data_IF_587213883629
#
_entry.id   IF_587213883629
#
_cell.length_a   1.000
_cell.length_b   1.000
_cell.length_c   1.000
_cell.angle_alpha   90.00
_cell.angle_beta   90.00
_cell.angle_gamma   90.00
#
_symmetry.space_group_name_H-M   'P 1'
#
loop_
_entity.id
_entity.type
_entity.pdbx_description
1 polymer ?
#
# COMPACT_ATOMS: atom_id res chain seq x y z
N UNK A 1 13.51 -4.85 -18.43
CA UNK A 1 11.87 -5.49 -18.37
C UNK A 1 10.77 -5.60 -19.15
N UNK A 2 11.35 -4.69 -20.54
CA UNK A 2 10.59 -4.79 -21.83
C UNK A 2 11.28 -6.33 -22.28
N UNK A 3 12.10 -6.49 -22.30
CA UNK A 3 12.03 -7.77 -22.74
C UNK A 3 12.26 -9.13 -21.88
N UNK A 4 12.25 -9.04 -20.76
CA UNK A 4 11.52 -9.84 -20.01
C UNK A 4 10.01 -10.27 -20.38
N UNK A 5 9.38 -8.83 -20.47
CA UNK A 5 7.58 -9.14 -20.41
C UNK A 5 7.36 -9.70 -21.90
N UNK A 6 8.05 -8.97 -23.55
CA UNK A 6 7.86 -9.60 -24.88
C UNK A 6 8.27 -11.28 -24.55
N UNK A 7 9.27 -11.39 -24.18
CA UNK A 7 9.63 -13.39 -23.92
C UNK A 7 8.55 -14.09 -22.93
N UNK A 8 7.91 -13.76 -22.15
CA UNK A 8 6.83 -14.33 -21.26
C UNK A 8 5.36 -14.68 -22.08
N UNK A 9 4.80 -12.76 -22.29
CA UNK A 9 3.11 -12.99 -23.03
C UNK A 9 3.65 -12.89 -24.56
N UNK A 10 4.50 -12.56 -25.14
CA UNK A 10 4.95 -11.81 -26.55
C UNK A 10 5.19 -10.77 -27.01
N UNK A 11 6.50 -10.76 -27.92
CA UNK A 11 6.83 -9.20 -28.02
C UNK A 11 5.12 -8.34 -28.78
N UNK A 12 4.51 -8.78 -29.41
CA UNK A 12 3.08 -8.10 -30.10
C UNK A 12 2.12 -7.94 -28.69
N UNK A 13 1.88 -8.84 -27.72
CA UNK A 13 1.26 -9.11 -26.62
C UNK A 13 0.58 -7.31 -26.56
N UNK A 14 -0.38 -7.32 -25.70
CA UNK A 14 -1.26 -6.16 -25.02
C UNK A 14 -0.27 -5.85 -24.37
N UNK A 15 0.11 -6.60 -23.41
CA UNK A 15 1.16 -6.60 -21.89
C UNK A 15 2.54 -6.18 -22.31
N UNK A 16 2.91 -6.47 -23.57
CA UNK A 16 4.62 -5.60 -23.77
C UNK A 16 4.64 -4.42 -25.01
N UNK A 17 2.58 -4.19 -25.34
CA UNK A 17 2.53 -3.08 -26.21
C UNK A 17 2.10 -1.76 -24.64
N UNK A 18 1.65 -2.11 -23.39
CA UNK A 18 1.52 -1.22 -22.34
C UNK A 18 2.98 -0.86 -21.73
N UNK A 19 3.68 -2.18 -21.30
CA UNK A 19 4.87 -1.92 -21.00
C UNK A 19 5.90 -1.01 -21.88
N UNK A 20 5.42 -0.84 -23.16
CA UNK A 20 6.34 -0.27 -23.93
C UNK A 20 5.79 1.45 -23.63
N UNK A 21 4.69 1.34 -24.08
CA UNK A 21 4.00 2.78 -23.63
C UNK A 21 4.29 3.79 -22.25
N UNK A 22 4.46 2.92 -20.94
CA UNK A 22 5.04 3.40 -20.05
C UNK A 22 6.70 3.11 -19.96
N UNK A 23 7.54 2.53 -20.70
CA UNK A 23 9.02 2.48 -20.87
C UNK A 23 9.05 4.19 -21.62
N UNK A 24 8.27 4.29 -22.81
CA UNK A 24 8.46 5.91 -23.59
C UNK A 24 8.17 6.78 -22.72
N UNK A 25 7.03 7.01 -21.73
CA UNK A 25 6.74 8.02 -21.18
C UNK A 25 7.36 8.17 -19.45
N UNK A 26 7.90 7.21 -19.23
CA UNK A 26 8.29 7.24 -17.55
C UNK A 26 9.79 8.34 -17.51
N UNK A 27 10.27 8.44 -18.23
CA UNK A 27 11.73 9.04 -18.41
C UNK A 27 11.22 10.58 -18.43
N UNK A 28 9.98 11.29 -18.82
CA UNK A 28 9.43 12.25 -18.81
C UNK A 28 8.33 12.53 -17.30
N UNK A 29 8.19 11.59 -17.08
CA UNK A 29 7.37 11.44 -15.69
C UNK A 29 8.46 11.15 -14.84
N UNK A 30 9.50 10.78 -14.35
CA UNK A 30 10.95 10.63 -13.63
C UNK A 30 11.47 11.89 -13.46
N UNK A 31 11.63 12.67 -14.52
CA UNK A 31 12.11 14.11 -14.71
C UNK A 31 11.12 15.42 -13.92
N UNK A 32 9.81 15.05 -14.40
CA UNK A 32 8.97 15.44 -14.08
C UNK A 32 8.79 15.97 -11.97
N UNK A 33 8.85 14.49 -11.51
CA UNK A 33 8.61 14.41 -10.42
C UNK A 33 9.68 14.76 -9.27
N UNK A 34 11.41 14.84 -10.27
CA UNK A 34 12.21 15.31 -9.03
C UNK A 34 12.16 17.12 -9.54
N UNK A 35 11.37 17.31 -10.57
CA UNK A 35 11.09 18.65 -10.68
C UNK A 35 10.60 19.48 -9.42
N UNK A 36 9.70 18.61 -9.40
CA UNK A 36 8.45 19.11 -8.23
C UNK A 36 8.97 18.64 -6.97
N UNK A 37 9.33 17.58 -6.72
CA UNK A 37 10.10 17.42 -5.90
C UNK A 37 11.21 18.84 -5.06
N UNK A 38 11.45 19.67 -5.71
CA UNK A 38 12.38 20.43 -5.98
C UNK A 38 11.40 22.00 -6.13
N UNK A 39 11.18 22.14 -6.15
CA UNK A 39 9.96 23.45 -6.14
C UNK A 39 8.98 23.30 -4.95
N UNK A 40 8.69 24.13 -4.36
CA UNK A 40 7.90 24.24 -2.83
C UNK A 40 6.66 23.17 -2.85
N UNK A 41 6.43 22.22 -4.08
CA UNK A 41 5.63 20.94 -3.80
C UNK A 41 3.99 21.45 -4.72
N UNK A 42 3.83 22.71 -4.99
CA UNK A 42 2.33 23.24 -4.68
C UNK A 42 1.86 23.50 -6.13
N UNK A 43 2.76 23.66 -7.34
CA UNK A 43 2.76 24.23 -8.64
C UNK A 43 1.93 22.77 -9.39
N UNK A 44 1.35 23.20 -10.21
CA UNK A 44 0.98 22.01 -11.55
C UNK A 44 2.08 21.87 -12.14
N UNK A 45 1.84 20.56 -12.94
CA UNK A 45 3.13 20.02 -13.62
C UNK A 45 3.99 21.42 -14.45
N UNK A 46 3.15 21.65 -15.30
CA UNK A 46 3.53 22.80 -16.41
C UNK A 46 4.04 23.98 -16.11
N UNK A 47 3.98 24.12 -14.82
CA UNK A 47 4.48 25.59 -14.22
C UNK A 47 6.32 24.89 -13.33
N UNK A 48 5.89 23.88 -12.85
CA UNK A 48 7.56 23.40 -12.14
C UNK A 48 8.31 23.01 -13.30
N UNK A 49 7.62 21.91 -14.66
CA UNK A 49 8.81 21.12 -15.30
C UNK A 49 8.33 21.51 -16.38
N UNK A 50 8.26 22.89 -17.26
CA UNK A 50 7.30 22.87 -18.81
C UNK A 50 8.33 22.09 -19.44
N UNK A 51 9.40 22.18 -20.00
CA UNK A 51 10.32 21.81 -20.67
C UNK A 51 9.97 19.88 -20.53
N UNK A 52 10.39 19.59 -19.49
CA UNK A 52 9.54 17.78 -19.49
C UNK A 52 8.40 17.65 -19.65
N UNK A 53 7.37 18.28 -19.02
CA UNK A 53 6.02 18.56 -19.63
C UNK A 53 5.64 18.35 -21.26
N UNK A 54 6.10 19.42 -21.99
CA UNK A 54 6.48 19.43 -23.22
C UNK A 54 6.59 18.29 -24.31
N UNK A 55 8.05 17.40 -23.32
CA UNK A 55 8.34 16.26 -23.84
C UNK A 55 7.42 15.01 -23.73
N UNK A 56 7.11 15.12 -22.68
CA UNK A 56 5.85 14.21 -21.85
C UNK A 56 4.63 13.79 -23.46
N UNK A 57 4.24 15.15 -24.08
CA UNK A 57 3.47 15.81 -24.60
C UNK A 57 3.54 15.27 -26.19
N UNK A 58 5.41 15.52 -26.64
CA UNK A 58 5.74 15.04 -27.84
C UNK A 58 5.74 13.34 -27.84
N UNK A 59 5.90 12.45 -26.58
CA UNK A 59 5.80 11.27 -26.61
C UNK A 59 4.77 10.76 -26.57
N UNK A 60 3.04 11.51 -25.93
CA UNK A 60 2.15 10.46 -25.87
C UNK A 60 1.56 11.08 -27.75
N UNK A 61 2.21 11.81 -28.40
CA UNK A 61 2.26 12.64 -29.72
C UNK A 61 2.50 11.37 -30.51
N UNK A 62 4.00 11.04 -30.16
CA UNK A 62 4.32 10.11 -30.85
C UNK A 62 3.58 8.58 -30.36
N UNK A 63 3.32 8.40 -29.44
CA UNK A 63 2.62 6.81 -29.40
C UNK A 63 1.36 6.73 -30.39
N UNK A 64 0.51 7.81 -30.04
CA UNK A 64 -0.73 8.03 -30.80
C UNK A 64 -0.60 8.36 -32.12
N UNK A 65 0.53 8.37 -33.14
CA UNK A 65 0.64 8.68 -34.12
C UNK A 65 0.78 7.03 -34.88
N UNK A 66 1.26 6.41 -33.94
CA UNK A 66 1.82 5.09 -34.50
C UNK A 66 0.60 4.16 -35.05
N UNK A 67 0.98 3.20 -35.68
CA UNK A 67 -0.21 2.45 -36.32
C UNK A 67 -0.92 0.94 -35.33
N UNK A 68 0.81 0.78 -34.99
CA UNK A 68 0.07 -0.13 -34.00
C UNK A 68 -0.38 -0.25 -32.84
N UNK A 69 0.02 1.19 -32.14
CA UNK A 69 -0.67 1.87 -30.98
C UNK A 69 -1.90 2.25 -31.38
N UNK A 70 -2.35 2.66 -32.28
CA UNK A 70 -3.70 2.61 -32.53
C UNK A 70 -5.01 1.78 -32.91
N UNK A 71 -3.98 0.61 -33.54
CA UNK A 71 -4.42 -0.69 -32.86
C UNK A 71 -4.77 -1.28 -32.00
N UNK A 72 -3.81 -1.08 -30.67
CA UNK A 72 -4.24 -1.32 -29.55
C UNK A 72 -5.26 -0.01 -28.80
N UNK A 73 -5.04 0.88 -28.90
CA UNK A 73 -5.80 1.95 -28.58
C UNK A 73 -7.63 1.66 -28.77
N UNK A 74 -7.99 1.22 -30.44
CA UNK A 74 -9.09 0.84 -30.52
C UNK A 74 -9.45 -0.41 -29.96
N UNK A 75 -8.97 -1.44 -29.94
CA UNK A 75 -9.48 -2.03 -28.93
C UNK A 75 -9.02 -2.11 -27.52
N UNK A 76 -8.60 -1.24 -27.12
CA UNK A 76 -8.41 -0.97 -25.36
C UNK A 76 -8.51 0.66 -25.05
N UNK A 77 -9.99 0.59 -25.02
CA UNK A 77 -10.17 2.58 -25.34
C UNK A 77 -9.97 2.76 -23.68
N UNK A 78 -9.57 2.18 -22.87
CA UNK A 78 -9.22 2.49 -21.34
C UNK A 78 -7.95 3.32 -21.29
N UNK A 79 -7.12 2.72 -22.27
CA UNK A 79 -5.65 3.14 -22.17
C UNK A 79 -5.59 4.31 -23.33
N UNK A 80 -6.55 4.65 -24.35
CA UNK A 80 -6.54 5.78 -25.16
C UNK A 80 -7.11 7.03 -23.99
N UNK A 81 -8.07 6.89 -22.75
CA UNK A 81 -7.94 7.79 -21.99
C UNK A 81 -6.91 7.89 -20.79
N UNK A 82 -6.51 7.25 -20.78
CA UNK A 82 -5.39 7.59 -19.66
C UNK A 82 -4.56 7.88 -20.62
N UNK A 83 -3.99 8.18 -21.44
CA UNK A 83 -3.22 8.81 -22.70
C UNK A 83 -3.72 10.17 -22.71
N UNK A 84 -4.95 10.50 -22.54
CA UNK A 84 -5.74 12.00 -22.88
C UNK A 84 -5.03 12.80 -22.03
N UNK A 85 -5.92 12.12 -20.89
CA UNK A 85 -5.25 12.86 -19.46
C UNK A 85 -4.56 13.14 -19.22
N UNK A 86 -3.66 12.17 -19.08
CA UNK A 86 -2.10 13.02 -18.83
C UNK A 86 -1.37 13.63 -20.04
N UNK A 87 -2.14 14.31 -21.42
CA UNK A 87 -1.77 14.64 -22.48
C UNK A 87 -2.38 16.13 -22.05
N UNK A 88 -3.12 16.34 -21.48
CA UNK A 88 -4.38 17.52 -21.57
C UNK A 88 -4.55 17.73 -20.07
N UNK A 89 -4.87 17.29 -18.89
CA UNK A 89 -5.75 17.62 -17.84
C UNK A 89 -4.92 17.44 -16.68
N UNK A 90 -4.30 16.26 -16.32
CA UNK A 90 -3.57 16.00 -14.99
C UNK A 90 -2.18 16.88 -15.22
N UNK A 91 -1.48 17.30 -15.86
CA UNK A 91 -0.28 18.16 -15.60
C UNK A 91 -0.63 19.43 -15.74
N UNK A 92 -1.96 19.99 -15.56
CA UNK A 92 -2.32 21.10 -15.18
C UNK A 92 -3.60 21.54 -14.17
N UNK A 93 -3.77 20.59 -13.85
CA UNK A 93 -4.52 20.20 -12.27
C UNK A 93 -4.08 20.67 -11.27
N UNK A 94 -4.86 21.69 -10.49
CA UNK A 94 -4.69 22.64 -10.14
C UNK A 94 -6.12 22.62 -9.22
N UNK A 95 -6.67 22.19 -8.80
CA UNK A 95 -7.80 22.43 -7.38
C UNK A 95 -8.07 20.42 -7.33
N UNK A 96 -8.81 20.36 -5.82
CA UNK A 96 -9.34 19.26 -5.33
C UNK A 96 -10.05 18.70 -6.25
N UNK A 97 -10.77 19.32 -6.76
CA UNK A 97 -12.28 18.98 -7.41
C UNK A 97 -11.71 17.95 -8.81
N UNK A 98 -10.92 18.94 -9.88
CA UNK A 98 -10.35 18.50 -10.92
C UNK A 98 -9.31 17.00 -10.49
N UNK A 99 -8.74 17.26 -9.49
CA UNK A 99 -8.08 15.73 -9.19
C UNK A 99 -8.94 14.65 -8.95
N UNK A 100 -10.35 14.82 -8.46
CA UNK A 100 -11.19 13.94 -7.72
C UNK A 100 -11.59 13.73 -9.34
N UNK A 101 -12.15 14.35 -9.80
CA UNK A 101 -12.87 13.94 -11.33
C UNK A 101 -11.46 13.40 -11.81
N UNK A 102 -10.57 13.68 -12.21
CA UNK A 102 -9.75 12.61 -13.01
C UNK A 102 -9.25 11.53 -12.49
N UNK A 103 -9.40 11.48 -10.79
CA UNK A 103 -9.26 10.11 -10.39
C UNK A 103 -10.34 9.08 -10.86
N UNK A 104 -11.76 9.82 -11.21
CA UNK A 104 -12.85 8.70 -11.06
C UNK A 104 -12.83 8.50 -12.64
N UNK A 105 -12.58 9.23 -13.77
CA UNK A 105 -12.07 9.02 -15.42
C UNK A 105 -10.95 7.68 -15.33
N UNK A 106 -9.92 8.04 -14.37
CA UNK A 106 -8.83 6.99 -14.37
C UNK A 106 -9.48 5.68 -13.85
N UNK A 107 -9.96 5.59 -12.93
CA UNK A 107 -10.63 4.25 -12.42
C UNK A 107 -11.41 3.36 -13.04
N UNK A 108 -12.49 4.39 -13.96
CA UNK A 108 -13.41 3.56 -14.79
C UNK A 108 -12.95 3.32 -15.92
N UNK A 109 -11.79 3.83 -16.62
CA UNK A 109 -11.10 3.79 -17.79
C UNK A 109 -10.33 2.39 -17.48
N UNK A 110 -9.77 1.95 -16.12
CA UNK A 110 -8.71 0.99 -15.55
C UNK A 110 -9.38 0.00 -15.45
N UNK A 111 -10.81 0.07 -14.69
CA UNK A 111 -11.64 -1.03 -14.44
C UNK A 111 -12.62 -1.80 -15.82
N UNK A 112 -12.60 -1.46 -16.69
CA UNK A 112 -12.75 -2.54 -18.17
C UNK A 112 -11.75 -3.05 -18.51
N UNK A 113 -10.71 -2.62 -18.23
CA UNK A 113 -9.86 -3.69 -18.91
C UNK A 113 -9.38 -4.07 -17.77
N UNK A 114 -9.33 -4.17 -16.88
CA UNK A 114 -9.33 -5.04 -15.32
C UNK A 114 -10.65 -6.40 -15.60
N UNK A 115 -11.60 -5.93 -15.93
CA UNK A 115 -12.72 -7.25 -15.97
C UNK A 115 -12.31 -8.00 -16.90
N UNK A 116 -11.90 -7.43 -17.89
CA UNK A 116 -11.47 -7.94 -18.98
C UNK A 116 -9.99 -8.62 -19.28
N UNK A 117 -9.44 -8.96 -18.28
CA UNK A 117 -8.46 -9.36 -17.68
C UNK A 117 -7.12 -9.16 -18.30
N UNK A 118 -7.21 -7.68 -18.87
CA UNK A 118 -6.00 -7.11 -19.95
C UNK A 118 -5.35 -6.14 -18.88
N UNK A 119 -3.66 -6.31 -19.58
CA UNK A 119 -2.87 -5.51 -18.49
C UNK A 119 -3.70 -3.55 -18.34
N UNK A 120 -3.44 -2.74 -17.35
CA UNK A 120 -3.76 -1.86 -16.75
C UNK A 120 -2.86 -1.03 -16.81
N UNK A 121 -2.67 0.24 -17.35
CA UNK A 121 -2.44 1.58 -17.36
C UNK A 121 -2.42 2.68 -15.81
N UNK A 122 -2.50 2.40 -14.99
CA UNK A 122 -2.63 3.33 -13.67
C UNK A 122 -1.95 4.49 -14.11
N UNK A 123 -2.67 5.42 -13.12
CA UNK A 123 -1.83 6.47 -13.26
C UNK A 123 -2.33 7.39 -12.14
N UNK A 124 -1.92 6.54 -10.89
CA UNK A 124 -2.47 7.03 -8.96
C UNK A 124 -2.27 8.83 -9.47
N UNK A 125 -3.73 9.26 -8.26
CA UNK A 125 -3.58 10.74 -8.63
C UNK A 125 -3.70 11.22 -6.65
N UNK A 126 -2.50 10.79 -6.47
CA UNK A 126 -2.33 11.08 -4.74
C UNK A 126 -1.47 11.75 -4.52
N UNK A 127 -1.30 13.36 -3.98
CA UNK A 127 0.30 13.81 -3.39
C UNK A 127 0.67 13.50 -2.15
N UNK A 128 0.46 12.02 -2.31
CA UNK A 128 1.56 11.22 -0.86
C UNK A 128 2.76 11.67 -0.85
N UNK A 129 3.86 11.49 -1.61
CA UNK A 129 5.20 12.10 -1.39
C UNK A 129 5.57 14.12 -0.82
N UNK A 130 4.70 14.51 -1.65
CA UNK A 130 4.16 15.81 -1.76
C UNK A 130 3.76 16.03 -0.43
N UNK A 131 2.85 16.12 0.10
CA UNK A 131 2.28 15.86 1.01
C UNK A 131 3.26 15.62 2.45
N UNK A 132 4.04 14.75 2.65
CA UNK A 132 4.60 14.26 3.45
C UNK A 132 6.22 15.13 3.89
N UNK A 133 6.50 16.13 2.04
CA UNK A 133 7.39 16.41 2.39
C UNK A 133 7.18 18.24 2.85
N UNK A 134 6.25 18.29 2.40
CA UNK A 134 6.05 19.96 2.90
C UNK A 134 5.07 20.27 3.89
N UNK A 135 4.63 19.41 4.79
CA UNK A 135 4.30 19.44 6.16
C UNK A 135 2.92 20.27 6.15
N UNK A 136 2.06 20.26 5.34
CA UNK A 136 1.55 21.13 5.46
C UNK A 136 0.21 20.63 4.30
N UNK A 137 -1.54 20.78 4.43
CA UNK A 137 -2.35 20.38 3.57
C UNK A 137 -2.56 20.91 2.36
N UNK A 138 -1.58 21.55 1.74
CA UNK A 138 -1.75 22.49 0.53
C UNK A 138 -1.82 22.05 -0.81
N UNK A 139 -2.97 22.57 -1.32
CA UNK A 139 -3.15 22.13 -2.64
C UNK A 139 -2.66 20.80 -3.56
N UNK A 140 -4.27 20.17 -3.48
CA UNK A 140 -3.88 18.60 -4.59
C UNK A 140 -3.33 18.86 -5.83
N UNK A 141 -1.98 18.89 -5.59
CA UNK A 141 -0.96 18.74 -7.06
C UNK A 141 -1.43 17.35 -7.54
N UNK A 142 -1.58 16.65 -8.68
CA UNK A 142 -0.93 15.27 -9.34
C UNK A 142 0.34 14.98 -8.67
N UNK A 143 0.53 13.68 -8.52
CA UNK A 143 1.95 13.43 -8.52
C UNK A 143 2.57 12.14 -9.81
N UNK A 144 3.37 13.00 -10.75
CA UNK A 144 3.41 11.79 -12.22
C UNK A 144 3.79 10.16 -11.22
N UNK A 145 3.06 9.80 -11.66
CA UNK A 145 3.17 8.35 -10.86
C UNK A 145 1.96 7.33 -12.16
N UNK A 146 2.86 6.61 -12.43
CA UNK A 146 2.42 5.67 -13.59
C UNK A 146 2.93 4.00 -13.66
N UNK A 147 1.85 3.31 -13.36
CA UNK A 147 2.30 1.89 -13.60
C UNK A 147 1.47 1.46 -14.86
N UNK A 148 2.13 -0.34 -14.20
CA UNK A 148 1.53 -1.50 -15.53
C UNK A 148 1.38 -2.66 -14.91
N UNK A 149 -0.35 -3.02 -14.41
CA UNK A 149 -0.35 -3.92 -13.87
C UNK A 149 -1.10 -4.76 -15.03
N UNK A 150 -0.53 -6.25 -14.39
CA UNK A 150 -1.47 -7.18 -15.06
C UNK A 150 -2.04 -8.13 -14.02
N UNK A 151 -3.82 -8.07 -14.25
CA UNK A 151 -4.46 -8.72 -13.15
C UNK A 151 -4.27 -9.98 -13.31
N UNK A 152 -4.58 -10.52 -11.75
CA UNK A 152 -4.81 -12.11 -12.45
C UNK A 152 -5.78 -12.47 -13.41
N UNK A 153 -5.69 -14.07 -13.18
CA UNK A 153 -6.15 -15.10 -13.93
C UNK A 153 -7.97 -14.64 -13.23
N UNK A 154 -8.99 -14.89 -13.90
CA UNK A 154 -10.46 -14.59 -13.31
C UNK A 154 -10.61 -15.06 -12.40
N UNK A 155 -10.20 -16.86 -12.24
CA UNK A 155 -10.55 -17.26 -10.80
C UNK A 155 -10.18 -17.02 -9.65
N UNK A 156 -8.57 -16.69 -9.66
CA UNK A 156 -7.49 -15.66 -8.56
C UNK A 156 -8.39 -14.27 -8.59
N UNK A 157 -8.42 -13.84 -8.75
CA UNK A 157 -9.37 -12.60 -8.84
C UNK A 157 -10.73 -13.03 -8.15
N UNK A 158 -11.29 -13.65 -8.58
CA UNK A 158 -12.73 -13.75 -7.90
C UNK A 158 -12.43 -14.68 -6.30
N UNK A 159 -11.71 -15.17 -6.03
CA UNK A 159 -10.98 -16.07 -4.69
C UNK A 159 -10.73 -15.05 -3.92
N UNK A 160 -9.79 -13.84 -4.39
CA UNK A 160 -9.55 -12.66 -3.87
C UNK A 160 -10.24 -12.03 -3.54
N UNK A 161 -11.49 -11.48 -4.54
CA UNK A 161 -13.15 -10.70 -4.26
C UNK A 161 -13.53 -11.28 -2.90
N UNK A 162 -13.61 -12.65 -2.57
CA UNK A 162 -14.25 -13.29 -1.77
C UNK A 162 -13.93 -12.64 -0.32
N UNK A 163 -12.69 -13.15 -0.68
CA UNK A 163 -11.70 -13.08 0.64
C UNK A 163 -11.87 -11.29 1.15
N UNK A 164 -11.57 -10.31 0.30
CA UNK A 164 -11.59 -9.11 0.06
C UNK A 164 -13.17 -8.44 1.22
N UNK A 165 -14.21 -8.94 0.59
CA UNK A 165 -15.82 -8.91 1.04
C UNK A 165 -15.74 -9.36 2.44
N UNK A 166 -14.95 -10.41 2.94
CA UNK A 166 -15.18 -10.92 3.97
C UNK A 166 -14.06 -10.06 5.19
N UNK A 167 -12.96 -9.85 4.60
CA UNK A 167 -12.40 -8.93 5.41
C UNK A 167 -12.86 -7.24 5.16
N UNK A 168 -13.28 -6.87 4.47
CA UNK A 168 -14.49 -5.66 4.08
C UNK A 168 -15.34 -5.88 5.43
N UNK A 169 -16.19 -6.90 5.47
CA UNK A 169 -17.14 -6.89 6.57
C UNK A 169 -16.49 -6.85 8.24
N UNK A 170 -15.20 -7.38 8.38
CA UNK A 170 -14.48 -7.47 9.62
C UNK A 170 -14.11 -5.91 9.83
N UNK A 171 -13.69 -5.15 8.93
CA UNK A 171 -13.15 -4.66 9.12
C UNK A 171 -14.43 -3.09 9.65
N UNK A 172 -15.40 -3.69 8.75
CA UNK A 172 -16.58 -2.54 8.99
C UNK A 172 -17.25 -2.74 10.57
N UNK A 173 -17.57 -3.92 11.38
CA UNK A 173 -17.30 -4.57 12.68
C UNK A 173 -16.15 -3.84 13.34
N UNK A 174 -15.07 -3.51 13.12
CA UNK A 174 -13.77 -3.15 13.90
C UNK A 174 -14.40 -1.34 14.16
N UNK A 175 -14.99 -0.79 13.49
CA UNK A 175 -15.35 0.89 13.54
C UNK A 175 -16.74 1.17 13.56
N UNK A 176 -17.78 -0.07 13.73
CA UNK A 176 -18.77 0.24 14.06
C UNK A 176 -19.15 0.80 15.48
N UNK A 177 -18.51 0.00 16.00
CA UNK A 177 -17.91 1.13 18.02
C UNK A 177 -17.91 2.39 17.43
N UNK A 178 -16.82 3.09 16.77
CA UNK A 178 -16.03 3.97 16.96
C UNK A 178 -17.39 5.13 16.87
N UNK A 179 -17.81 5.56 17.22
CA UNK A 179 -18.90 6.51 16.92
C UNK A 179 -18.11 7.76 16.40
N UNK A 180 -16.87 8.06 16.30
CA UNK A 180 -16.18 9.37 15.80
C UNK A 180 -15.28 9.51 14.93
N UNK A 181 -15.61 9.97 13.55
CA UNK A 181 -14.34 9.39 13.20
C UNK A 181 -14.58 8.75 11.91
N UNK A 182 -16.10 8.01 11.76
CA UNK A 182 -16.36 7.33 10.90
C UNK A 182 -17.09 7.28 9.70
N UNK A 183 -16.63 6.76 8.90
CA UNK A 183 -17.56 6.92 7.60
C UNK A 183 -19.27 6.54 7.94
N UNK A 184 -20.49 7.08 8.09
CA UNK A 184 -21.50 6.57 7.36
C UNK A 184 -21.80 5.33 6.45
N UNK A 185 -22.15 4.66 6.73
CA UNK A 185 -22.16 3.41 5.49
C UNK A 185 -22.02 3.26 4.47
N UNK A 186 -20.75 2.65 5.24
CA UNK A 186 -19.48 2.79 3.83
C UNK A 186 -19.41 1.60 2.80
N UNK A 187 -19.40 1.77 1.94
CA UNK A 187 -19.54 1.11 0.54
C UNK A 187 -17.93 0.14 0.42
N UNK A 188 -18.05 -0.72 0.17
CA UNK A 188 -16.94 -1.71 -0.11
C UNK A 188 -16.49 -0.88 -1.69
N UNK A 189 -14.97 -0.79 -1.49
CA UNK A 189 -14.62 -0.25 -2.31
C UNK A 189 -13.86 -1.32 -3.52
N UNK A 190 -14.05 -0.99 -4.70
CA UNK A 190 -13.56 -2.16 -5.88
C UNK A 190 -12.08 -1.98 -5.66
N UNK A 191 -11.60 -3.35 -6.08
CA UNK A 191 -10.74 -3.84 -5.92
C UNK A 191 -9.89 -4.59 -7.37
N UNK A 192 -8.72 -3.70 -7.30
CA UNK A 192 -7.71 -4.08 -8.57
C UNK A 192 -6.67 -5.25 -7.90
N UNK A 193 -6.18 -6.22 -8.31
CA UNK A 193 -5.46 -6.87 -7.78
C UNK A 193 -4.51 -7.50 -9.13
N UNK A 194 -3.24 -7.18 -9.06
CA UNK A 194 -2.36 -7.98 -9.84
C UNK A 194 -1.15 -7.89 -9.57
N UNK A 195 -0.13 -8.30 -10.76
CA UNK A 195 1.42 -8.31 -10.78
C UNK A 195 1.68 -7.03 -11.17
N UNK A 196 2.11 -6.58 -10.17
CA UNK A 196 3.21 -5.25 -10.90
C UNK A 196 4.41 -5.84 -11.94
N UNK A 197 4.13 -4.97 -13.01
CA UNK A 197 4.87 -5.09 -14.04
C UNK A 197 6.05 -4.13 -14.39
N UNK A 198 5.97 -2.80 -14.37
CA UNK A 198 6.89 -1.47 -14.51
C UNK A 198 6.06 -0.47 -13.76
N UNK A 199 6.97 0.79 -13.67
CA UNK A 199 6.13 1.81 -13.12
C UNK A 199 7.29 3.01 -13.86
N UNK A 200 6.70 4.22 -13.41
CA UNK A 200 7.85 5.88 -13.53
C UNK A 200 7.15 7.12 -12.83
N UNK A 201 7.68 8.03 -12.47
CA UNK A 201 7.79 9.21 -11.00
C UNK A 201 7.91 8.79 -10.03
N UNK A 202 6.72 8.74 -9.31
CA UNK A 202 6.63 9.01 -7.70
C UNK A 202 6.99 7.13 -7.18
N UNK A 203 6.88 6.25 -8.22
CA UNK A 203 7.18 4.66 -8.17
C UNK A 203 8.42 4.44 -8.22
N UNK A 204 9.06 5.52 -8.10
CA UNK A 204 10.53 5.39 -8.30
C UNK A 204 11.53 5.41 -7.23
N UNK A 205 10.69 6.15 -6.02
CA UNK A 205 11.06 6.71 -5.01
C UNK A 205 10.64 5.61 -4.07
N UNK A 206 9.21 4.86 -4.56
CA UNK A 206 8.50 3.87 -3.21
C UNK A 206 7.80 2.51 -3.98
N UNK A 207 8.16 1.88 -3.68
CA UNK A 207 7.09 0.64 -4.30
C UNK A 207 5.65 0.50 -3.02
N UNK A 208 4.79 0.84 -3.95
CA UNK A 208 3.35 0.85 -2.97
C UNK A 208 2.81 -0.63 -2.83
N UNK A 209 2.61 -1.32 -1.55
CA UNK A 209 2.04 -2.64 -2.22
C UNK A 209 0.45 -2.42 -1.81
N UNK A 210 0.02 -1.64 -1.74
CA UNK A 210 -1.43 -1.04 -2.22
C UNK A 210 -1.79 0.09 -2.26
N UNK A 211 -2.56 0.86 -2.44
CA UNK A 211 -2.89 2.34 -1.94
C UNK A 211 -4.43 2.64 -2.71
N UNK A 212 -5.00 3.64 -2.01
CA UNK A 212 -6.60 3.92 -2.55
C UNK A 212 -6.12 4.86 -3.67
N UNK A 213 -7.45 4.82 -4.36
CA UNK A 213 -7.75 5.69 -5.21
C UNK A 213 -9.09 6.50 -4.85
N UNK A 214 -9.89 7.13 -6.24
CA UNK A 214 -11.32 7.79 -5.65
C UNK A 214 -12.41 6.57 -5.23
N UNK A 215 -12.06 5.30 -5.69
CA UNK A 215 -13.69 4.49 -5.09
C UNK A 215 -12.26 3.29 -5.38
N UNK A 216 -11.39 2.99 -5.75
CA UNK A 216 -10.85 1.54 -5.45
C UNK A 216 -9.78 1.40 -4.65
N UNK A 217 -9.37 0.21 -4.49
CA UNK A 217 -8.06 0.15 -3.92
C UNK A 217 -7.18 -1.01 -4.59
N UNK A 218 -5.88 -0.28 -4.78
CA UNK A 218 -5.13 -1.43 -5.91
C UNK A 218 -4.32 -1.92 -4.83
N UNK A 219 -4.31 -3.17 -5.40
CA UNK A 219 -3.19 -4.28 -4.47
C UNK A 219 -2.38 -4.64 -5.43
N UNK A 220 -0.90 -5.01 -5.01
CA UNK A 220 0.00 -5.03 -6.06
C UNK A 220 1.42 -6.56 -5.31
N UNK A 221 0.55 -7.85 -5.75
CA UNK A 221 0.74 -8.96 -4.93
C UNK A 221 1.93 -8.98 -5.45
N UNK A 222 3.10 -8.95 -6.48
CA UNK A 222 4.49 -9.12 -6.25
C UNK A 222 5.41 -8.11 -5.66
N UNK A 223 4.55 -7.18 -4.91
CA UNK A 223 5.27 -6.03 -4.31
C UNK A 223 4.95 -6.55 -2.73
N UNK A 224 4.03 -7.18 -2.50
CA UNK A 224 3.96 -8.09 -1.30
C UNK A 224 5.02 -9.50 -1.25
N UNK A 225 6.03 -9.53 -2.09
CA UNK A 225 6.89 -10.58 -1.87
C UNK A 225 7.96 -10.07 -1.20
N UNK A 226 8.04 -8.74 -1.15
CA UNK A 226 9.55 -7.79 -0.40
C UNK A 226 10.19 -8.54 0.99
N UNK A 227 9.21 -8.95 1.24
CA UNK A 227 9.34 -9.33 3.30
C UNK A 227 9.40 -11.01 3.26
N UNK A 228 10.05 -11.62 2.45
CA UNK A 228 9.90 -13.05 2.54
C UNK A 228 11.49 -13.41 3.69
N UNK A 229 12.24 -12.79 3.55
CA UNK A 229 13.76 -12.53 4.21
C UNK A 229 13.56 -12.30 5.64
N UNK A 230 12.71 -11.34 5.51
CA UNK A 230 12.53 -11.23 7.11
C UNK A 230 11.43 -11.78 8.14
N UNK A 231 10.16 -12.20 7.02
CA UNK A 231 9.20 -13.52 7.58
C UNK A 231 10.20 -14.65 7.65
N UNK A 232 11.12 -14.65 6.74
CA UNK A 232 12.38 -16.21 7.05
C UNK A 232 12.51 -16.32 8.25
N UNK A 233 13.60 -15.10 8.57
CA UNK A 233 13.94 -14.49 10.03
C UNK A 233 13.26 -14.59 11.09
N UNK A 234 11.82 -14.01 10.92
CA UNK A 234 10.97 -14.15 12.24
C UNK A 234 11.14 -15.42 12.57
N UNK A 235 10.32 -16.21 11.16
CA UNK A 235 9.95 -17.60 11.63
C UNK A 235 11.00 -18.66 12.67
N UNK A 236 12.38 -17.68 11.83
CA UNK A 236 13.80 -18.77 12.04
C UNK A 236 14.31 -18.75 13.74
N UNK A 237 13.83 -17.22 14.10
CA UNK A 237 13.82 -17.11 15.80
C UNK A 237 12.63 -17.66 16.79
N UNK A 238 11.14 -17.81 15.95
CA UNK A 238 10.52 -18.34 16.37
C UNK A 238 10.52 -19.98 16.76
N UNK A 239 11.91 -20.69 15.94
CA UNK A 239 12.50 -22.07 16.14
C UNK A 239 11.12 -22.67 14.81
N UNK A 240 10.50 -22.31 14.18
CA UNK A 240 9.52 -22.50 13.23
C UNK A 240 10.31 -22.21 12.01
N UNK A 241 10.89 -23.11 11.07
CA UNK A 241 11.12 -22.84 9.42
C UNK A 241 9.76 -23.02 8.78
N UNK A 242 8.96 -22.13 8.82
CA UNK A 242 7.72 -22.32 8.19
C UNK A 242 7.77 -21.59 7.24
N UNK A 243 6.94 -22.30 5.86
CA UNK A 243 6.18 -21.21 4.66
C UNK A 243 5.30 -20.32 5.33
N UNK A 244 5.36 -19.53 5.33
CA UNK A 244 3.90 -18.52 5.41
C UNK A 244 3.29 -18.16 4.28
N UNK A 245 1.96 -18.30 4.47
CA UNK A 245 0.88 -18.40 3.11
C UNK A 245 0.79 -16.97 2.78
N UNK A 246 0.77 -16.42 1.79
CA UNK A 246 1.01 -15.50 0.65
C UNK A 246 -0.67 -14.64 1.48
N UNK A 247 -1.36 -15.60 1.68
CA UNK A 247 -2.72 -15.09 2.42
C UNK A 247 -2.55 -13.83 3.46
N UNK A 248 -1.80 -14.57 4.69
CA UNK A 248 -1.10 -13.40 6.08
C UNK A 248 -0.73 -12.04 5.25
N UNK A 249 0.28 -12.12 4.51
CA UNK A 249 0.54 -10.86 3.67
C UNK A 249 -0.82 -10.08 3.47
N UNK A 250 -1.24 -11.09 2.24
CA UNK A 250 -2.65 -10.02 2.15
C UNK A 250 -3.52 -10.09 2.94
N UNK A 251 -3.86 -10.40 3.86
CA UNK A 251 -4.63 -9.70 5.29
C UNK A 251 -3.80 -8.32 5.81
N UNK A 252 -3.12 -8.04 6.08
CA UNK A 252 -1.84 -7.32 6.70
C UNK A 252 -2.23 -6.06 5.53
N UNK A 253 -1.49 -6.61 4.42
CA UNK A 253 -1.92 -4.73 3.64
C UNK A 253 -3.33 -4.43 3.31
N UNK A 254 -3.86 -5.51 3.04
CA UNK A 254 -5.22 -5.30 2.61
C UNK A 254 -6.60 -4.51 3.88
N UNK A 255 -5.90 -4.95 4.86
CA UNK A 255 -6.36 -4.32 5.94
C UNK A 255 -6.32 -2.91 5.83
N UNK A 256 -4.75 -2.93 6.23
CA UNK A 256 -4.44 -1.60 6.30
C UNK A 256 -4.98 -0.38 4.99
N UNK A 257 -4.80 -1.12 3.89
CA UNK A 257 -5.48 0.14 2.83
C UNK A 257 -6.92 0.31 2.81
N UNK A 258 -7.39 -0.68 3.39
CA UNK A 258 -8.86 -0.55 3.30
C UNK A 258 -9.40 0.32 4.73
N UNK A 259 -8.84 0.10 5.46
CA UNK A 259 -8.87 1.13 6.17
C UNK A 259 -9.38 2.24 6.04
N UNK A 260 -8.28 2.96 5.21
CA UNK A 260 -8.21 4.25 5.10
C UNK A 260 -9.66 4.78 4.06
N UNK A 261 -10.69 3.81 4.15
CA UNK A 261 -11.97 4.03 3.43
C UNK A 261 -13.31 3.97 4.68
N UNK A 262 -12.52 3.68 5.63
CA UNK A 262 -13.75 3.58 7.18
C UNK A 262 -13.26 4.71 7.69
N UNK A 263 -12.21 5.85 8.32
CA UNK A 263 -12.47 7.22 8.68
C UNK A 263 -12.51 8.44 8.33
N UNK A 264 -11.87 9.50 8.62
CA UNK A 264 -11.42 10.68 7.84
C UNK A 264 -10.87 11.14 9.02
N UNK A 265 -9.36 10.85 9.39
CA UNK A 265 -8.31 11.55 10.02
C UNK A 265 -7.98 12.22 9.20
N UNK A 266 -7.12 13.67 10.20
CA UNK A 266 -6.53 14.62 9.78
C UNK A 266 -4.85 15.00 9.75
N UNK A 267 -4.61 14.09 11.00
CA UNK A 267 -3.25 14.44 11.65
C UNK A 267 -2.84 12.88 10.44
N UNK A 268 -1.04 13.61 9.67
CA UNK A 268 0.19 12.72 9.09
C UNK A 268 0.21 11.31 9.92
N UNK A 269 0.21 11.57 11.05
CA UNK A 269 0.65 10.08 11.78
C UNK A 269 -0.09 9.23 12.25
N UNK A 270 -2.05 9.92 12.72
CA UNK A 270 -2.63 8.95 12.55
C UNK A 270 -3.37 8.35 11.71
N UNK A 271 -3.23 9.07 10.15
CA UNK A 271 -3.67 8.50 9.31
C UNK A 271 -3.00 6.88 8.53
N UNK A 272 -1.76 6.68 9.41
CA UNK A 272 -1.04 5.35 9.00
C UNK A 272 -1.52 4.53 10.57
N UNK A 273 -1.13 5.12 11.27
CA UNK A 273 -1.57 4.54 13.03
C UNK A 273 -2.61 4.13 12.90
N UNK A 274 -3.81 4.52 12.50
CA UNK A 274 -5.21 3.85 12.61
C UNK A 274 -5.21 2.84 11.56
N UNK A 275 -5.28 2.86 10.35
CA UNK A 275 -5.10 1.85 9.78
C UNK A 275 -4.31 0.27 10.26
N UNK A 276 -3.02 0.60 10.94
CA UNK A 276 -2.09 -0.54 11.57
C UNK A 276 -3.13 -1.23 12.65
N UNK A 277 -3.83 -0.43 13.34
CA UNK A 277 -4.10 -0.98 14.52
C UNK A 277 -5.88 -1.86 13.86
N UNK A 278 -6.63 -1.49 13.38
CA UNK A 278 -7.88 -2.02 12.35
C UNK A 278 -7.04 -3.15 11.48
N UNK A 279 -5.74 -2.98 10.90
CA UNK A 279 -5.33 -4.07 10.10
C UNK A 279 -4.96 -5.58 11.54
N UNK A 280 -5.06 -5.34 12.49
CA UNK A 280 -4.98 -6.41 13.34
C UNK A 280 -6.07 -6.85 14.25
N UNK A 281 -7.25 -5.87 14.23
CA UNK A 281 -8.15 -5.94 14.61
C UNK A 281 -8.91 -6.96 13.67
N UNK A 282 -9.34 -6.34 12.53
CA UNK A 282 -9.53 -7.21 11.61
C UNK A 282 -8.85 -8.69 10.70
N UNK A 283 -7.65 -9.11 11.25
CA UNK A 283 -6.90 -9.97 10.62
C UNK A 283 -6.92 -10.87 12.02
N UNK A 284 -7.09 -10.35 13.15
CA UNK A 284 -7.63 -11.45 14.31
C UNK A 284 -9.38 -11.75 14.11
N UNK A 285 -10.27 -10.67 13.73
CA UNK A 285 -11.26 -11.17 13.69
C UNK A 285 -11.51 -12.71 12.41
N UNK A 286 -10.74 -12.18 11.16
CA UNK A 286 -10.68 -13.11 10.34
C UNK A 286 -9.99 -14.16 10.88
N UNK A 287 -9.21 -14.48 11.28
CA UNK A 287 -8.64 -15.73 11.68
C UNK A 287 -9.43 -16.49 12.65
N UNK A 288 -10.28 -15.94 13.44
CA UNK A 288 -11.41 -16.57 14.36
C UNK A 288 -12.95 -17.29 13.71
N UNK A 289 -13.03 -16.99 12.28
CA UNK A 289 -13.61 -17.28 11.36
C UNK A 289 -13.27 -18.58 10.63
N UNK A 290 -11.49 -19.30 11.00
CA UNK A 290 -11.53 -20.44 10.29
C UNK A 290 -11.58 -21.19 11.50
N UNK A 291 -11.50 -22.77 10.94
CA UNK A 291 -11.57 -23.81 11.87
C UNK A 291 -10.62 -24.14 13.14
N UNK A 292 -11.21 -23.84 14.30
CA UNK A 292 -10.53 -23.80 15.57
C UNK A 292 -9.14 -24.70 15.41
N UNK A 293 -8.97 -25.59 15.08
CA UNK A 293 -7.82 -26.60 15.06
C UNK A 293 -6.57 -25.78 14.00
N UNK A 294 -6.98 -24.89 13.36
CA UNK A 294 -6.26 -24.60 12.32
C UNK A 294 -6.07 -22.68 12.97
N UNK A 295 -6.73 -22.20 13.78
CA UNK A 295 -6.56 -21.26 14.55
C UNK A 295 -4.68 -21.01 14.61
N UNK A 296 -4.84 -21.71 16.00
CA UNK A 296 -3.31 -21.34 16.46
C UNK A 296 -1.91 -20.83 15.32
N UNK A 297 -1.90 -21.90 14.43
CA UNK A 297 -0.85 -22.11 13.61
C UNK A 297 -1.48 -20.39 12.33
N UNK A 298 -2.70 -20.23 11.98
CA UNK A 298 -3.43 -18.62 11.29
C UNK A 298 -2.47 -17.70 12.19
N UNK A 299 -2.71 -17.51 13.52
CA UNK A 299 -1.98 -16.75 14.45
C UNK A 299 -1.04 -16.18 14.29
N UNK A 300 -0.20 -17.35 14.87
CA UNK A 300 1.05 -17.18 14.69
C UNK A 300 2.11 -16.73 12.99
N UNK A 301 1.42 -17.42 12.00
CA UNK A 301 1.36 -17.00 10.62
C UNK A 301 1.23 -15.35 10.29
N UNK A 302 -0.08 -15.12 10.86
CA UNK A 302 -0.35 -13.39 10.70
C UNK A 302 0.84 -12.38 11.60
N UNK A 303 0.82 -13.30 13.40
CA UNK A 303 1.68 -12.30 13.51
C UNK A 303 3.33 -12.51 13.75
N UNK A 304 3.40 -13.33 12.43
CA UNK A 304 5.12 -13.17 12.16
C UNK A 304 5.22 -12.74 10.71
N UNK A 305 3.80 -11.68 10.40
CA UNK A 305 3.97 -11.14 8.89
C UNK A 305 3.73 -9.48 9.47
N UNK A 306 3.00 -9.26 11.04
CA UNK A 306 3.02 -7.86 11.69
C UNK A 306 4.40 -7.68 12.10
N UNK A 307 5.13 -8.49 13.08
CA UNK A 307 6.30 -8.33 12.94
C UNK A 307 7.04 -8.37 12.20
N UNK A 308 7.08 -8.82 10.99
CA UNK A 308 8.28 -8.55 9.78
C UNK A 308 7.99 -7.19 9.37
N UNK A 309 6.67 -6.60 9.18
CA UNK A 309 6.47 -5.31 8.53
C UNK A 309 7.37 -4.29 9.64
N UNK A 310 6.53 -4.34 11.10
CA UNK A 310 6.88 -3.71 11.82
C UNK A 310 8.61 -3.43 11.79
N UNK A 311 9.55 -4.52 12.05
CA UNK A 311 11.19 -4.67 11.42
C UNK A 311 11.33 -3.78 10.66
N UNK A 312 10.97 -4.44 9.45
CA UNK A 312 11.19 -3.15 8.39
C UNK A 312 11.32 -2.05 8.33
N UNK A 313 10.09 -1.60 8.45
CA UNK A 313 9.79 -0.18 8.73
C UNK A 313 10.15 0.65 9.60
N UNK A 314 11.23 -0.12 11.03
CA UNK A 314 11.98 0.07 11.86
C UNK A 314 13.62 0.49 11.35
N UNK A 315 13.75 -0.43 10.52
CA UNK A 315 15.18 -0.43 9.83
C UNK A 315 15.46 0.41 9.22
N UNK A 316 14.60 0.97 8.43
CA UNK A 316 14.36 2.24 7.53
C UNK A 316 14.37 3.38 7.64
N UNK A 317 15.83 4.16 8.34
CA UNK A 317 15.66 5.67 8.91
C UNK A 317 14.98 6.27 8.11
N UNK A 318 14.75 6.45 6.62
CA UNK A 318 14.35 7.30 5.99
C UNK A 318 12.74 7.18 5.60
N UNK A 319 12.13 6.21 6.03
CA UNK A 319 10.42 6.56 6.64
C UNK A 319 10.24 6.80 6.94
N UNK A 320 8.74 7.63 7.58
CA UNK A 320 7.67 8.23 7.83
C UNK A 320 6.73 6.98 8.77
N UNK A 321 7.28 5.83 8.56
CA UNK A 321 7.00 5.00 9.78
C UNK A 321 7.07 4.24 10.59
N UNK A 322 8.49 5.10 11.35
CA UNK A 322 8.83 4.21 12.33
C UNK A 322 8.14 4.50 13.75
N UNK A 323 7.12 5.64 14.42
CA UNK A 323 6.43 5.92 15.35
C UNK A 323 5.21 4.97 15.50
N UNK A 324 4.77 4.52 14.12
CA UNK A 324 3.11 3.46 14.55
C UNK A 324 4.21 1.65 14.67
N UNK A 325 5.32 1.79 13.53
CA UNK A 325 5.63 0.48 13.76
C UNK A 325 6.26 -0.12 15.36
N UNK A 326 6.54 1.34 15.86
CA UNK A 326 7.28 1.05 17.10
C UNK A 326 6.15 0.70 18.75
N UNK A 327 5.24 1.41 17.81
CA UNK A 327 3.97 1.29 18.40
C UNK A 327 3.04 -0.19 18.49
N UNK A 328 2.94 -0.60 17.36
CA UNK A 328 2.66 -2.06 17.03
C UNK A 328 3.12 -3.33 18.00
N UNK A 329 4.86 -2.91 17.77
CA UNK A 329 5.66 -3.99 18.42
C UNK A 329 5.80 -3.94 19.77
N UNK A 330 5.40 -2.66 20.86
CA UNK A 330 4.79 -2.52 22.10
C UNK A 330 3.28 -3.17 22.75
N UNK A 331 2.59 -3.19 21.65
CA UNK A 331 1.40 -3.71 21.40
C UNK A 331 1.39 -4.76 21.67
N UNK A 332 1.99 -5.51 20.56
CA UNK A 332 2.16 -6.97 20.65
C UNK A 332 2.89 -7.73 21.77
N UNK A 333 3.70 -6.77 22.21
CA UNK A 333 4.43 -7.33 23.88
C UNK A 333 3.52 -6.71 24.64
N UNK A 334 2.76 -5.55 24.95
CA UNK A 334 2.03 -6.01 26.12
C UNK A 334 0.45 -5.98 26.46
N UNK A 335 -0.10 -6.60 25.39
CA UNK A 335 -0.93 -7.89 25.23
C UNK A 335 -0.37 -9.12 25.45
N UNK A 336 0.72 -8.89 25.68
CA UNK A 336 1.72 -10.93 25.53
C UNK A 336 1.21 -11.24 24.19
N UNK A 337 1.00 -10.68 23.26
CA UNK A 337 0.82 -11.50 21.91
C UNK A 337 2.17 -12.10 21.67
N UNK A 338 3.61 -11.18 22.03
CA UNK A 338 5.02 -11.63 21.60
C UNK A 338 5.62 -11.67 22.89
N UNK A 339 6.49 -12.40 23.14
CA UNK A 339 7.88 -12.38 24.21
C UNK A 339 9.10 -12.51 23.10
N UNK A 340 9.94 -11.65 23.03
CA UNK A 340 11.47 -11.70 23.05
C UNK A 340 12.93 -11.40 23.56
N UNK A 341 13.13 -13.09 23.99
CA UNK A 341 14.24 -13.32 24.78
C UNK A 341 15.71 -12.98 24.29
N UNK A 342 16.28 -11.77 24.44
CA UNK A 342 17.40 -11.38 24.07
C UNK A 342 18.62 -12.27 24.21
N UNK A 343 19.09 -13.15 25.18
CA UNK A 343 19.89 -13.81 25.59
C UNK A 343 19.78 -14.96 24.94
N UNK A 344 18.66 -15.74 24.47
CA UNK A 344 18.44 -17.10 23.46
C UNK A 344 18.54 -16.78 22.33
N UNK A 345 18.00 -15.28 21.90
CA UNK A 345 17.70 -14.69 20.39
C UNK A 345 16.28 -15.26 20.12
N UNK A 346 15.93 -15.70 21.02
CA UNK A 346 14.00 -16.48 20.67
C UNK A 346 13.29 -15.75 20.91
N UNK A 347 12.17 -15.65 19.32
CA UNK A 347 11.29 -15.18 19.60
C UNK A 347 10.26 -16.38 20.39
N UNK A 348 8.86 -16.05 20.68
CA UNK A 348 7.31 -16.51 20.92
C UNK A 348 5.89 -15.44 20.66
N UNK A 349 5.43 -16.84 20.29
CA UNK A 349 4.08 -15.69 20.02
C UNK A 349 3.25 -16.93 20.85
N UNK A 350 2.02 -16.30 21.74
CA UNK A 350 1.37 -16.31 22.85
C UNK A 350 -0.02 -16.58 21.83
N UNK A 351 -0.29 -17.28 21.08
CA UNK A 351 -1.69 -17.32 20.59
C UNK A 351 -3.20 -17.20 21.54
N UNK A 352 -3.15 -17.91 22.75
CA UNK A 352 -3.80 -17.90 23.92
C UNK A 352 -3.89 -15.95 24.34
N UNK A 353 -3.28 -14.97 24.14
CA UNK A 353 -3.44 -13.58 24.36
C UNK A 353 -4.01 -12.62 23.16
N UNK A 354 -4.72 -13.93 21.87
CA UNK A 354 -5.43 -12.93 20.97
C UNK A 354 -6.60 -12.29 21.13
N UNK A 355 -7.45 -12.50 22.74
CA UNK A 355 -8.32 -11.73 23.40
C UNK A 355 -7.54 -10.11 23.90
N UNK A 356 -6.48 -10.58 24.50
CA UNK A 356 -6.13 -9.52 24.96
C UNK A 356 -5.77 -8.45 23.83
N UNK A 357 -5.12 -9.17 22.76
CA UNK A 357 -4.45 -7.77 21.64
C UNK A 357 -5.90 -7.27 21.00
N UNK A 358 -7.08 -8.06 20.94
CA UNK A 358 -7.88 -7.29 20.16
C UNK A 358 -8.36 -6.33 21.22
N UNK A 359 -8.30 -6.50 22.48
CA UNK A 359 -9.59 -5.63 23.54
C UNK A 359 -8.23 -4.17 23.65
N UNK A 360 -6.76 -4.62 23.67
CA UNK A 360 -5.98 -3.53 23.76
C UNK A 360 -5.60 -2.61 21.88
N UNK A 361 -5.85 -3.07 21.06
CA UNK A 361 -5.99 -2.34 19.93
C UNK A 361 -7.15 -1.21 19.50
N UNK A 362 -8.11 -2.23 19.99
CA UNK A 362 -9.99 -1.67 19.76
C UNK A 362 -9.43 -0.44 21.15
N UNK A 363 -9.19 -0.79 22.36
CA UNK A 363 -8.90 0.99 23.38
C UNK A 363 -8.14 1.55 22.26
N UNK A 364 -6.80 1.29 21.93
CA UNK A 364 -6.05 2.47 21.48
C UNK A 364 -6.61 2.97 19.79
N UNK A 365 -6.99 2.01 19.50
CA UNK A 365 -7.56 2.93 18.15
C UNK A 365 -8.96 3.89 18.26
N UNK A 366 -9.49 3.56 19.48
CA UNK A 366 -10.84 4.61 19.72
C UNK A 366 -10.32 5.91 20.47
N UNK A 367 -8.78 5.74 21.44
CA UNK A 367 -8.64 7.18 21.69
C UNK A 367 -7.74 7.74 20.63
N UNK A 368 -7.74 6.87 19.69
CA UNK A 368 -6.66 8.06 18.43
C UNK A 368 -7.69 8.56 17.62
N UNK A 369 -8.93 7.62 17.25
CA UNK A 369 -9.69 8.52 16.42
C UNK A 369 -10.73 9.65 17.17
N UNK A 370 -10.99 9.11 19.02
CA UNK A 370 -11.34 10.26 19.52
C UNK A 370 -10.18 11.61 19.49
N UNK A 371 -8.89 11.62 19.99
CA UNK A 371 -8.25 12.52 19.98
C UNK A 371 -7.96 13.36 18.83
N UNK A 372 -8.11 12.96 17.06
CA UNK A 372 -8.02 13.54 16.08
C UNK A 372 -9.37 14.22 16.01
N UNK A 373 -10.46 13.97 16.32
CA UNK A 373 -11.48 14.55 15.92
C UNK A 373 -11.45 16.08 17.13
N UNK A 374 -11.20 15.59 18.48
CA UNK A 374 -10.75 16.70 19.09
C UNK A 374 -9.67 17.59 18.88
N UNK A 375 -8.81 16.97 18.06
CA UNK A 375 -7.84 18.15 17.83
C UNK A 375 -6.77 17.82 18.63
N UNK A 376 -6.77 16.95 19.95
CA UNK A 376 -6.00 16.46 20.77
C UNK A 376 -4.72 15.58 20.45
N UNK A 377 -4.57 15.05 18.93
CA UNK A 377 -3.36 14.46 18.40
C UNK A 377 -2.14 14.49 19.10
N UNK A 378 -1.84 15.46 19.60
CA UNK A 378 -0.56 15.81 20.53
C UNK A 378 -0.01 15.40 21.72
N UNK A 379 -1.38 15.19 22.75
CA UNK A 379 -2.11 14.28 23.73
C UNK A 379 -1.30 12.95 23.62
N UNK A 380 -2.02 12.82 22.69
CA UNK A 380 -2.26 10.78 22.15
C UNK A 380 -0.94 10.40 21.45
N UNK A 381 -0.33 11.09 20.44
CA UNK A 381 0.94 10.88 20.15
C UNK A 381 1.93 11.01 21.27
N UNK A 382 2.06 11.89 22.57
CA UNK A 382 2.97 12.07 23.32
C UNK A 382 2.80 10.94 24.32
N UNK A 383 1.72 9.79 24.83
CA UNK A 383 1.39 8.69 25.28
C UNK A 383 1.84 7.64 24.36
N UNK A 384 2.30 7.66 23.33
CA UNK A 384 2.35 6.70 22.49
C UNK A 384 4.52 6.53 22.58
N UNK A 385 4.72 8.11 22.39
CA UNK A 385 5.99 8.50 22.56
C UNK A 385 7.08 8.56 23.97
N UNK A 386 5.99 8.38 24.75
CA UNK A 386 6.62 8.08 26.39
C UNK A 386 6.88 6.90 26.52
N UNK A 387 6.71 5.97 25.51
CA UNK A 387 7.12 4.12 24.92
C UNK A 387 7.73 3.78 23.74
N UNK A 388 8.86 4.14 23.80
CA UNK A 388 9.80 3.71 22.79
C UNK A 388 9.71 2.30 22.60
N UNK A 389 10.30 2.16 21.45
CA UNK A 389 10.14 -0.01 21.56
C UNK A 389 11.17 -0.12 22.68
N UNK A 390 10.56 -0.87 23.36
CA UNK A 390 11.33 -1.51 24.78
C UNK A 390 12.48 -2.08 24.27
N UNK A 391 13.73 -2.27 25.26
CA UNK A 391 14.74 -2.83 24.93
C UNK A 391 14.84 -4.70 24.33
N UNK A 392 13.98 -4.63 24.64
CA UNK A 392 13.97 -6.46 24.12
C UNK A 392 13.09 -6.36 22.77
N UNK A 393 12.22 -5.34 21.95
CA UNK A 393 11.63 -5.41 20.89
C UNK A 393 12.75 -4.40 20.08
N UNK A 394 13.20 -3.47 21.11
CA UNK A 394 14.94 -3.10 19.65
C UNK A 394 15.70 -4.37 19.72
N UNK A 395 16.17 -4.97 20.41
CA UNK A 395 17.07 -6.44 20.64
C UNK A 395 16.09 -7.47 19.56
N UNK A 396 14.89 -7.41 19.58
CA UNK A 396 14.26 -8.13 18.51
C UNK A 396 14.49 -7.52 16.49
N UNK A 397 14.32 -6.34 16.90
CA UNK A 397 14.63 -5.63 15.55
C UNK A 397 15.82 -6.07 14.87
N UNK A 398 17.51 -5.93 15.73
CA UNK A 398 18.21 -6.08 15.43
C UNK A 398 18.17 -7.92 15.05
N UNK A 399 18.10 -8.59 16.00
CA UNK A 399 18.55 -9.67 15.82
C UNK A 399 17.82 -10.43 14.40
N UNK A 400 16.22 -9.79 14.31
CA UNK A 400 15.52 -9.78 12.99
C UNK A 400 16.57 -9.62 11.46
N UNK A 401 16.97 -8.29 11.53
CA UNK A 401 17.39 -7.77 10.46
C UNK A 401 19.23 -8.06 10.25
N UNK A 402 19.70 -8.37 11.44
CA UNK A 402 20.78 -9.52 11.23
C UNK A 402 20.55 -10.71 10.52
N UNK A 403 20.00 -11.41 11.21
CA UNK A 403 19.43 -12.87 10.55
C UNK A 403 18.85 -12.47 8.70
N UNK A 404 18.08 -11.73 8.41
CA UNK A 404 17.86 -11.15 7.30
C UNK A 404 18.56 -10.94 6.24
N UNK A 405 19.80 -10.34 6.98
CA UNK A 405 20.86 -9.88 5.67
C UNK A 405 21.27 -11.17 5.52
N UNK A 406 21.63 -11.80 6.77
CA UNK A 406 22.25 -13.22 6.43
C UNK A 406 22.13 -14.21 5.08
N UNK A 407 20.27 -14.43 5.50
CA UNK A 407 19.71 -15.15 4.49
C UNK A 407 19.97 -14.70 3.35
N UNK A 408 19.95 -13.08 2.95
CA UNK A 408 20.58 -12.41 1.62
C UNK A 408 21.70 -12.59 0.99
N UNK A 409 22.88 -12.54 1.77
CA UNK A 409 24.23 -12.98 1.57
C UNK A 409 24.57 -14.67 1.18
N UNK A 410 22.90 -15.33 1.50
CA UNK A 410 23.40 -16.67 0.85
C UNK A 410 22.72 -17.14 -0.13
N UNK A 411 21.79 -16.99 -0.33
CA UNK A 411 21.31 -16.66 -2.06
C UNK A 411 21.73 -15.70 -2.77
#
# INVERSE_FOLDING_TARGET
MADYVANRWGANSDFAIATRIAAILGKSLDEIFVKKLSSEGRQPWVECAPQEVEELYRKIDYISSREHFQMFFKNHPGHAVVLDLLRKEIPEASTAEQVEAYNLALEDASLDEYVAGLPIILVPIEPFYLSLLSGDDGYPTPEPDLRVIAPFEARRRRALEKVSASLWQSLVGVFDGAQVGTTPDPQQPGIITGTYITGSGAEALSFSTGERLAHFNVMFLPNIVKNTQEIEAVTGLAGERRNVPDLYQFLVFFSHEFSHCLYDVKNSVLVELVPDLAMILAGVQYIQKIPPQEQTKAFTSFLSVVVAECVRNLGDADRPYPISAATQLNFLKESGAVSFDAAEGRLTFHPEAASALVEYCRSRLYEALKADSLGDNGIFLESLNASPASDDMKALVDAVLTSSASIRAGT
#
